data_IF_876956416727
#
_entry.id   IF_876956416727
#
_cell.length_a   1.000
_cell.length_b   1.000
_cell.length_c   1.000
_cell.angle_alpha   90.00
_cell.angle_beta   90.00
_cell.angle_gamma   90.00
#
_symmetry.space_group_name_H-M   'P 1'
#
loop_
_entity.id
_entity.type
_entity.pdbx_description
1 polymer ?
#
# COMPACT_ATOMS: atom_id res chain seq x y z
N UNK A 1 21.47 33.71 -10.35
CA UNK A 1 21.53 32.81 -9.67
C UNK A 1 20.71 31.73 -10.65
N UNK A 2 20.71 31.46 -11.34
CA UNK A 2 19.82 30.32 -12.47
C UNK A 2 19.21 28.97 -11.60
N UNK A 3 18.30 29.08 -11.20
CA UNK A 3 17.57 27.61 -10.67
C UNK A 3 17.17 26.73 -12.15
N UNK A 4 18.00 25.70 -11.88
CA UNK A 4 17.81 24.86 -13.14
C UNK A 4 16.13 24.28 -12.69
N UNK A 5 15.32 25.06 -13.35
CA UNK A 5 13.67 24.09 -13.19
C UNK A 5 14.50 22.63 -14.04
N UNK A 6 14.23 21.62 -13.12
CA UNK A 6 14.04 20.14 -13.38
C UNK A 6 13.04 19.34 -14.08
N UNK A 7 12.33 19.82 -14.83
CA UNK A 7 11.26 19.37 -15.74
C UNK A 7 11.49 17.77 -15.56
N UNK A 8 11.02 17.38 -14.07
CA UNK A 8 11.37 16.12 -14.11
C UNK A 8 10.06 16.09 -14.62
N UNK A 9 9.76 14.82 -15.73
CA UNK A 9 8.45 14.56 -16.33
C UNK A 9 7.39 14.27 -15.17
N UNK A 10 6.21 14.53 -15.44
CA UNK A 10 4.75 14.36 -14.33
C UNK A 10 5.31 12.57 -14.90
N UNK A 11 4.63 11.71 -13.50
CA UNK A 11 4.65 10.12 -13.57
C UNK A 11 3.45 10.08 -14.63
N UNK A 12 3.34 8.93 -15.35
CA UNK A 12 1.76 8.11 -15.99
C UNK A 12 1.35 7.80 -15.07
N UNK A 13 1.46 6.55 -14.26
CA UNK A 13 1.19 6.30 -13.21
C UNK A 13 1.49 7.08 -11.74
N UNK A 14 0.61 7.58 -10.91
CA UNK A 14 0.89 7.52 -9.30
C UNK A 14 0.26 6.65 -8.32
N UNK A 15 0.80 6.17 -7.89
CA UNK A 15 -0.26 4.80 -7.43
C UNK A 15 0.73 4.75 -5.51
N UNK A 16 -0.14 5.77 -4.38
CA UNK A 16 -0.33 6.23 -2.99
C UNK A 16 -0.99 4.82 -2.57
N UNK A 17 -0.11 4.36 -1.47
CA UNK A 17 -0.55 3.43 -0.14
C UNK A 17 -2.16 2.60 -0.60
N UNK A 18 -1.36 1.11 -2.10
CA UNK A 18 -2.29 0.46 -2.55
C UNK A 18 -2.57 -0.55 -1.40
N UNK A 19 -3.71 -0.86 -1.08
CA UNK A 19 -3.74 -2.65 -0.62
C UNK A 19 -4.91 -3.45 -1.23
N UNK A 20 -4.26 -4.99 -1.75
CA UNK A 20 -5.49 -5.69 -1.66
C UNK A 20 -5.47 -6.64 -0.55
N UNK A 21 -6.48 -7.29 -0.15
CA UNK A 21 -6.63 -8.24 0.60
C UNK A 21 -7.65 -9.37 0.68
N UNK A 22 -7.77 -10.16 0.86
CA UNK A 22 -8.81 -11.42 0.46
C UNK A 22 -9.13 -11.53 1.94
N UNK A 23 -10.68 -12.30 1.98
CA UNK A 23 -10.66 -13.32 2.79
C UNK A 23 -11.95 -12.30 2.99
N UNK A 24 -12.97 -12.94 4.37
CA UNK A 24 -14.10 -12.11 4.84
C UNK A 24 -13.98 -10.94 5.50
N UNK A 25 -14.31 -9.96 5.69
CA UNK A 25 -14.31 -8.43 6.14
C UNK A 25 -12.89 -8.04 5.83
N UNK A 26 -12.25 -7.89 4.63
CA UNK A 26 -11.11 -7.60 4.73
C UNK A 26 -10.50 -6.14 4.86
N UNK A 27 -11.12 -5.78 5.30
CA UNK A 27 -11.03 -3.70 5.70
C UNK A 27 -10.16 -4.37 6.98
N UNK A 28 -10.88 -4.93 7.78
CA UNK A 28 -10.01 -5.03 9.53
C UNK A 28 -8.41 -5.61 9.21
N UNK A 29 -8.18 -5.67 8.14
CA UNK A 29 -6.84 -5.20 8.45
C UNK A 29 -5.85 -4.10 7.71
N UNK A 30 -6.83 -3.09 7.81
CA UNK A 30 -6.58 -2.10 7.57
C UNK A 30 -6.47 -1.01 9.04
N UNK A 31 -7.40 -1.42 9.46
CA UNK A 31 -7.66 -0.86 11.02
C UNK A 31 -6.87 -1.36 12.14
N UNK A 32 -6.71 -0.34 13.31
CA UNK A 32 -5.76 -0.65 14.42
C UNK A 32 -6.40 -1.74 15.20
N UNK A 33 -5.70 -2.82 15.75
CA UNK A 33 -4.40 -2.75 16.00
C UNK A 33 -3.91 -3.70 15.00
N UNK A 34 -4.81 -4.02 13.64
CA UNK A 34 -4.49 -5.16 12.83
C UNK A 34 -3.13 -4.60 11.67
N UNK A 35 -3.45 -3.46 11.25
CA UNK A 35 -2.89 -2.47 10.08
C UNK A 35 -1.15 -2.67 10.33
N UNK A 36 -1.01 -2.47 11.82
CA UNK A 36 0.78 -3.09 12.19
C UNK A 36 1.05 -4.56 12.78
N UNK A 37 0.39 -5.50 12.16
CA UNK A 37 0.77 -6.43 12.08
C UNK A 37 0.64 -7.04 11.25
N UNK A 38 1.64 -8.10 11.48
CA UNK A 38 2.54 -8.88 10.08
C UNK A 38 1.48 -9.45 8.68
N UNK A 39 1.88 -10.14 7.91
CA UNK A 39 1.18 -11.03 7.30
C UNK A 39 0.87 -12.29 7.50
N UNK A 40 1.71 -12.75 8.09
CA UNK A 40 1.09 -14.14 9.41
C UNK A 40 0.17 -14.30 10.31
N UNK A 41 0.22 -13.33 11.13
CA UNK A 41 -0.40 -13.20 12.14
C UNK A 41 -1.71 -12.58 11.53
N UNK A 42 -2.65 -12.14 10.48
CA UNK A 42 -2.88 -11.66 10.31
C UNK A 42 -3.91 -13.10 9.25
N UNK A 43 -3.17 -13.62 9.01
CA UNK A 43 -3.62 -14.88 8.12
C UNK A 43 -4.33 -16.11 8.91
N UNK A 44 -3.50 -16.35 10.23
CA UNK A 44 -3.86 -17.35 11.36
C UNK A 44 -5.07 -16.84 12.17
N UNK A 45 -4.83 -15.67 12.33
CA UNK A 45 -5.99 -14.92 13.16
C UNK A 45 -7.32 -15.09 12.66
N UNK A 46 -7.02 -13.86 11.80
CA UNK A 46 -8.01 -13.49 11.22
C UNK A 46 -8.48 -14.54 9.53
N UNK A 47 -7.80 -15.12 9.09
CA UNK A 47 -8.27 -15.43 7.88
C UNK A 47 -7.90 -14.46 6.68
N UNK A 48 -7.04 -13.53 6.91
CA UNK A 48 -6.81 -12.70 5.64
C UNK A 48 -5.77 -13.02 5.09
N UNK A 49 -5.84 -12.89 3.67
CA UNK A 49 -4.96 -13.09 2.89
C UNK A 49 -4.40 -11.35 2.43
N UNK A 50 -3.24 -10.99 3.00
CA UNK A 50 -2.83 -9.18 2.46
C UNK A 50 -1.72 -9.61 1.80
N UNK A 51 -1.83 -9.63 0.44
CA UNK A 51 -1.69 -9.57 -1.29
C UNK A 51 -0.49 -7.79 -1.49
N UNK A 52 -1.21 -7.10 -1.05
CA UNK A 52 -0.49 -6.36 -1.18
C UNK A 52 -0.67 -5.04 -0.13
N UNK A 53 0.26 -4.71 0.44
CA UNK A 53 -0.12 -3.84 1.78
C UNK A 53 1.00 -2.73 1.53
N UNK A 54 0.12 -1.61 1.43
CA UNK A 54 0.80 0.09 2.01
C UNK A 54 1.83 0.39 -0.10
N UNK A 55 1.42 0.04 -0.46
CA UNK A 55 2.28 0.13 -1.51
C UNK A 55 2.27 0.95 -2.27
N UNK A 56 3.23 1.55 -2.62
CA UNK A 56 3.62 3.02 -3.21
C UNK A 56 4.59 3.36 -4.16
N UNK A 57 4.21 3.50 -5.74
CA UNK A 57 4.90 3.21 -6.71
C UNK A 57 4.93 4.70 -7.87
N UNK A 58 5.77 5.22 -8.29
CA UNK A 58 5.62 6.14 -9.66
C UNK A 58 5.99 5.03 -11.19
N UNK A 59 5.32 5.27 -12.03
CA UNK A 59 5.72 5.49 -13.89
C UNK A 59 6.05 6.77 -14.14
N UNK A 60 6.92 6.86 -14.89
CA UNK A 60 7.45 7.82 -16.21
C UNK A 60 7.18 7.60 -17.04
#
# INVERSE_FOLDING_TARGET
>A
MTGRESHEAEPIISVNSLWKVFGKRPQMALEEPYRSRTRADLLQELGLVVALRDVSFQVY
#
